data_IF_911152708182
#
_entry.id   IF_911152708182
#
_cell.length_a   1.000
_cell.length_b   1.000
_cell.length_c   1.000
_cell.angle_alpha   90.00
_cell.angle_beta   90.00
_cell.angle_gamma   90.00
#
_symmetry.space_group_name_H-M   'P 1'
#
loop_
_entity.id
_entity.type
_entity.pdbx_description
1 polymer ?
#
# COMPACT_ATOMS: atom_id res chain seq x y z
N UNK A 1 20.85 42.68 -28.75
CA UNK A 1 20.03 41.35 -27.93
C UNK A 1 19.01 40.75 -27.86
N UNK A 2 19.24 39.59 -28.56
CA UNK A 2 18.06 38.56 -28.19
C UNK A 2 17.43 38.35 -26.53
N UNK A 3 16.50 38.65 -25.95
CA UNK A 3 15.96 38.42 -24.72
C UNK A 3 15.59 37.10 -24.96
N UNK A 4 16.15 35.45 -24.65
CA UNK A 4 15.61 34.44 -24.22
C UNK A 4 14.52 34.69 -23.21
N UNK A 5 13.52 34.20 -23.80
CA UNK A 5 11.82 34.22 -22.73
C UNK A 5 12.55 32.65 -22.73
N UNK A 6 12.36 32.77 -20.69
CA UNK A 6 12.55 31.34 -20.85
C UNK A 6 11.13 31.10 -20.33
N UNK A 7 10.66 29.75 -20.65
CA UNK A 7 9.29 29.59 -19.88
C UNK A 7 8.62 29.28 -18.98
N UNK A 8 7.38 30.22 -18.43
CA UNK A 8 6.98 30.16 -17.65
C UNK A 8 6.32 28.67 -17.17
N UNK A 9 6.51 28.33 -15.65
CA UNK A 9 6.04 27.29 -15.47
C UNK A 9 5.11 26.62 -16.03
N UNK A 10 4.01 27.51 -16.60
CA UNK A 10 3.00 27.26 -16.50
C UNK A 10 2.79 26.50 -18.21
N UNK A 11 3.80 26.64 -19.09
CA UNK A 11 4.38 26.06 -20.45
C UNK A 11 4.92 24.85 -20.71
N UNK A 12 4.93 24.31 -19.26
CA UNK A 12 5.60 22.91 -19.11
C UNK A 12 4.94 22.10 -19.06
N UNK A 13 4.96 20.62 -19.88
CA UNK A 13 4.15 19.85 -20.02
C UNK A 13 4.81 18.70 -19.41
N UNK A 14 3.75 17.79 -18.08
CA UNK A 14 4.33 16.86 -17.10
C UNK A 14 3.17 16.06 -17.44
N UNK A 15 3.88 14.83 -18.17
CA UNK A 15 3.28 13.52 -18.21
C UNK A 15 2.77 12.96 -17.70
N UNK A 16 1.68 12.27 -17.55
CA UNK A 16 0.74 11.32 -16.53
C UNK A 16 1.04 9.95 -16.83
N UNK A 17 1.74 9.44 -17.73
CA UNK A 17 1.98 8.21 -18.06
C UNK A 17 3.71 8.46 -18.24
N UNK A 18 4.59 7.26 -18.15
CA UNK A 18 5.81 7.18 -18.52
C UNK A 18 5.42 6.12 -19.91
N UNK A 19 4.66 5.39 -19.99
CA UNK A 19 4.60 4.89 -21.05
C UNK A 19 5.13 3.41 -20.65
N UNK A 20 4.87 2.62 -19.23
CA UNK A 20 5.58 1.48 -19.42
C UNK A 20 3.98 0.84 -18.91
N UNK A 21 4.02 -0.41 -18.65
CA UNK A 21 2.87 -0.89 -17.93
C UNK A 21 3.25 -0.77 -16.05
N UNK A 22 1.63 -0.91 -15.47
CA UNK A 22 1.66 -0.80 -14.34
C UNK A 22 2.57 -2.17 -13.74
N UNK A 23 2.13 -3.54 -14.27
CA UNK A 23 3.16 -4.51 -13.91
C UNK A 23 3.52 -5.22 -14.99
N UNK A 24 4.72 -6.03 -14.72
CA UNK A 24 5.38 -6.72 -15.79
C UNK A 24 4.79 -8.34 -15.81
N UNK A 25 4.04 -8.65 -14.63
CA UNK A 25 3.22 -10.04 -14.60
C UNK A 25 2.38 -9.97 -13.41
N UNK A 26 1.63 -10.72 -13.58
CA UNK A 26 0.32 -11.14 -12.12
C UNK A 26 0.36 -11.39 -11.39
N UNK A 27 1.75 -11.84 -10.74
CA UNK A 27 2.38 -11.85 -9.43
C UNK A 27 2.50 -10.24 -8.83
N UNK A 28 3.56 -9.82 -9.56
CA UNK A 28 3.37 -8.21 -8.94
C UNK A 28 2.39 -7.75 -8.93
N UNK A 29 1.33 -7.70 -10.32
CA UNK A 29 0.53 -6.77 -10.01
C UNK A 29 -0.66 -7.27 -8.44
N UNK A 30 -0.33 -8.01 -8.79
CA UNK A 30 -1.54 -8.82 -7.13
C UNK A 30 -0.93 -8.28 -6.20
N UNK A 31 0.45 -8.55 -6.12
CA UNK A 31 1.36 -7.97 -5.02
C UNK A 31 1.00 -6.61 -4.80
N UNK A 32 1.07 -5.61 -5.49
CA UNK A 32 0.48 -3.92 -5.85
C UNK A 32 -0.28 -4.23 -5.18
N UNK A 33 -1.47 -4.46 -5.83
CA UNK A 33 -2.82 -4.40 -5.58
C UNK A 33 -3.25 -4.55 -4.18
N UNK A 34 -2.75 -5.97 -3.87
CA UNK A 34 -3.11 -6.06 -2.29
C UNK A 34 -2.25 -4.73 -1.29
N UNK A 35 -1.02 -4.54 -1.16
CA UNK A 35 -0.30 -3.99 -0.57
C UNK A 35 -1.14 -2.54 -0.70
N UNK A 36 -1.65 -1.93 -1.86
CA UNK A 36 -2.38 -0.94 -1.78
C UNK A 36 -3.63 -0.47 -1.29
N UNK A 37 -4.34 -2.02 -1.44
CA UNK A 37 -5.55 -1.71 -1.09
C UNK A 37 -5.47 -2.12 0.77
N UNK A 38 -4.71 -3.37 1.13
CA UNK A 38 -4.53 -3.34 2.79
C UNK A 38 -4.48 -2.19 3.24
N UNK A 39 -3.49 -0.93 2.71
CA UNK A 39 -2.80 0.15 2.94
C UNK A 39 -4.51 0.94 3.25
N UNK A 40 -4.86 1.14 1.50
CA UNK A 40 -6.30 2.20 1.98
C UNK A 40 -7.41 1.32 3.01
N UNK A 41 -7.28 0.50 3.34
CA UNK A 41 -8.30 -0.19 4.58
C UNK A 41 -7.58 -0.13 5.93
N UNK A 42 -6.29 0.01 6.32
CA UNK A 42 -5.65 0.91 7.24
C UNK A 42 -5.66 1.90 7.62
N UNK A 43 -6.18 3.02 6.21
CA UNK A 43 -6.05 4.24 6.61
C UNK A 43 -7.67 4.87 6.39
N UNK A 44 -9.08 3.63 6.40
CA UNK A 44 -9.63 4.42 5.96
C UNK A 44 -10.48 4.99 6.98
N UNK A 45 -10.49 5.43 7.98
CA UNK A 45 -11.30 6.21 8.52
C UNK A 45 -10.10 7.75 8.94
N UNK A 46 -8.86 7.42 8.12
CA UNK A 46 -8.15 8.89 7.99
C UNK A 46 -8.42 9.31 6.78
N UNK A 47 -8.70 10.42 6.45
CA UNK A 47 -9.33 11.59 5.40
C UNK A 47 -7.86 11.67 5.00
N UNK A 48 -6.76 12.06 6.00
CA UNK A 48 -5.40 13.17 5.69
C UNK A 48 -4.38 11.67 5.36
N UNK A 49 -4.77 10.49 5.16
CA UNK A 49 -3.52 9.73 4.51
C UNK A 49 -4.31 9.10 3.37
N UNK A 50 -3.52 10.02 1.87
CA UNK A 50 -3.00 9.46 0.30
C UNK A 50 -2.68 8.05 0.10
N UNK A 51 -2.95 7.15 -0.23
CA UNK A 51 -2.39 6.03 -1.09
C UNK A 51 -2.99 5.81 -2.66
N UNK A 52 -1.39 5.53 -3.07
CA UNK A 52 -1.66 5.42 -4.62
C UNK A 52 -0.28 4.33 -5.17
N UNK A 53 -0.67 3.86 -5.96
CA UNK A 53 -0.29 2.63 -6.97
C UNK A 53 0.51 3.17 -8.26
N UNK A 54 1.18 3.09 -8.53
CA UNK A 54 1.33 3.58 -9.95
C UNK A 54 1.60 5.08 -10.33
N UNK A 55 1.47 5.32 -9.51
CA UNK A 55 1.02 7.28 -9.99
C UNK A 55 2.78 8.12 -9.95
N UNK A 56 2.98 8.50 -11.74
CA UNK A 56 3.86 9.24 -11.77
C UNK A 56 3.39 10.50 -10.59
N UNK A 57 5.20 10.08 -9.53
CA UNK A 57 5.08 11.80 -8.50
C UNK A 57 6.46 12.42 -9.47
N UNK A 58 6.04 13.68 -8.96
CA UNK A 58 7.05 15.21 -9.46
C UNK A 58 7.50 15.79 -8.52
N UNK A 59 8.53 15.85 -7.96
CA UNK A 59 9.33 16.73 -6.76
C UNK A 59 9.32 17.73 -6.77
N UNK A 60 10.08 18.22 -8.22
CA UNK A 60 10.48 19.73 -8.40
C UNK A 60 9.93 19.93 -9.90
N UNK A 61 8.94 21.46 -9.47
CA UNK A 61 8.59 22.02 -10.31
C UNK A 61 9.63 23.00 -11.51
N UNK A 62 9.05 22.71 -12.75
CA UNK A 62 10.22 23.02 -13.84
C UNK A 62 10.86 22.26 -14.17
N UNK A 63 10.99 21.22 -13.55
CA UNK A 63 11.63 19.72 -13.91
C UNK A 63 10.67 18.42 -13.94
N UNK A 64 10.23 18.11 -15.24
CA UNK A 64 9.54 16.68 -15.78
C UNK A 64 10.21 15.78 -16.28
N UNK A 65 11.54 15.71 -16.05
CA UNK A 65 12.58 14.82 -16.26
C UNK A 65 13.24 13.81 -14.79
N UNK A 66 12.70 14.86 -13.65
CA UNK A 66 12.48 14.51 -12.42
C UNK A 66 11.65 13.75 -11.81
N UNK A 67 10.94 12.43 -12.05
CA UNK A 67 10.16 11.55 -11.65
C UNK A 67 10.49 10.21 -11.24
N UNK A 68 9.29 10.03 -10.52
CA UNK A 68 9.44 8.17 -10.47
C UNK A 68 7.89 8.01 -9.93
N UNK A 69 7.45 6.62 -10.48
CA UNK A 69 6.55 6.00 -10.23
C UNK A 69 6.70 5.15 -9.24
N UNK A 70 6.49 5.27 -8.26
CA UNK A 70 6.93 3.59 -7.03
C UNK A 70 5.09 2.88 -7.53
N UNK A 71 5.57 1.58 -7.08
CA UNK A 71 4.95 0.54 -7.12
C UNK A 71 3.08 0.67 -6.33
N UNK A 72 3.62 1.24 -5.00
CA UNK A 72 2.71 1.76 -4.02
C UNK A 72 3.61 2.97 -3.30
N UNK A 73 3.05 4.32 -3.03
CA UNK A 73 3.23 4.98 -2.43
C UNK A 73 2.26 5.43 -1.67
N UNK A 74 2.49 6.23 0.00
CA UNK A 74 1.67 6.73 0.95
C UNK A 74 1.97 8.08 1.49
N UNK A 75 1.07 8.82 1.60
CA UNK A 75 1.34 10.20 1.56
C UNK A 75 0.29 10.70 3.08
N UNK A 76 0.95 10.75 4.19
CA UNK A 76 0.44 10.91 5.65
C UNK A 76 0.48 13.01 5.48
N UNK A 77 -0.86 13.63 5.69
CA UNK A 77 -1.23 14.92 5.62
C UNK A 77 -1.88 15.07 4.31
N UNK A 78 -1.90 14.14 3.24
CA UNK A 78 -2.89 14.92 2.17
C UNK A 78 -4.13 14.12 1.98
N UNK A 79 -5.06 14.88 1.57
CA UNK A 79 -6.71 14.08 1.43
C UNK A 79 -6.77 13.20 0.05
N UNK A 80 -7.75 11.85 0.32
CA UNK A 80 -7.81 10.48 -0.59
C UNK A 80 -8.32 11.36 -1.93
N UNK A 81 -8.16 11.24 -3.06
CA UNK A 81 -8.88 11.53 -4.14
C UNK A 81 -8.12 11.15 -5.45
N UNK A 82 -8.98 11.31 -6.38
CA UNK A 82 -8.02 11.04 -8.20
C UNK A 82 -7.32 12.07 -8.28
N UNK A 83 -6.35 11.44 -8.72
CA UNK A 83 -4.92 12.18 -9.37
C UNK A 83 -4.53 11.79 -10.48
N UNK A 84 -3.97 12.69 -11.50
CA UNK A 84 -3.23 12.25 -13.04
C UNK A 84 -2.02 12.29 -12.64
N UNK A 85 -1.52 12.71 -12.19
CA UNK A 85 0.23 13.03 -11.61
C UNK A 85 -0.31 13.24 -10.47
N UNK A 86 1.15 12.62 -9.03
CA UNK A 86 1.11 13.92 -7.74
C UNK A 86 2.48 14.59 -8.04
N UNK A 87 2.07 15.64 -7.97
CA UNK A 87 3.07 17.16 -8.16
C UNK A 87 3.32 17.54 -6.90
N UNK A 88 4.24 17.39 -6.27
CA UNK A 88 4.31 18.11 -4.96
C UNK A 88 4.39 19.88 -4.66
N UNK A 89 4.47 20.18 -5.63
CA UNK A 89 3.94 21.84 -5.32
C UNK A 89 2.58 22.50 -5.35
N UNK A 90 1.91 21.32 -5.65
CA UNK A 90 0.41 21.56 -5.76
C UNK A 90 -0.21 20.37 -4.55
N UNK A 91 0.68 20.15 -3.87
CA UNK A 91 0.45 19.22 -2.75
C UNK A 91 0.98 19.64 -1.24
N UNK A 92 0.61 20.97 -1.11
CA UNK A 92 1.36 21.39 0.19
C UNK A 92 3.07 21.29 0.12
N UNK A 93 3.30 20.82 -0.79
CA UNK A 93 5.24 20.56 -0.78
C UNK A 93 5.52 19.04 0.07
N UNK A 94 4.69 18.51 0.45
CA UNK A 94 4.69 17.15 0.65
C UNK A 94 4.96 16.05 -0.07
N UNK A 95 6.49 15.67 0.21
CA UNK A 95 6.47 14.24 -0.75
C UNK A 95 5.78 13.34 0.09
N UNK A 96 6.12 11.91 -0.79
CA UNK A 96 5.40 11.11 -0.05
C UNK A 96 6.34 10.29 0.99
N UNK A 97 5.92 9.84 2.14
CA UNK A 97 6.55 9.42 3.18
C UNK A 97 7.18 7.84 2.94
N UNK A 98 6.22 6.83 3.01
CA UNK A 98 6.58 5.59 2.32
C UNK A 98 6.06 5.19 1.25
N UNK A 99 7.26 4.38 0.75
CA UNK A 99 7.07 3.87 -0.88
C UNK A 99 7.95 2.40 -0.84
N UNK A 100 6.77 1.86 -2.02
CA UNK A 100 7.26 0.38 -1.77
C UNK A 100 7.23 -0.07 -3.50
N UNK A 101 8.37 -0.76 -3.90
CA UNK A 101 8.84 -1.55 -4.87
C UNK A 101 9.00 -3.07 -4.91
N UNK A 102 7.70 -3.78 -6.02
CA UNK A 102 7.73 -5.09 -5.69
C UNK A 102 8.45 -5.65 -6.98
N UNK A 103 9.63 -5.73 -7.03
CA UNK A 103 10.49 -6.74 -8.40
C UNK A 103 9.98 -7.01 -9.55
N UNK A 104 9.94 -7.03 -10.56
CA UNK A 104 9.96 -8.19 -11.78
C UNK A 104 11.00 -8.73 -11.89
N UNK A 105 10.80 -9.41 -13.23
CA UNK A 105 12.39 -10.62 -14.04
C UNK A 105 12.81 -9.63 -14.78
N UNK A 106 12.49 -8.52 -15.33
CA UNK A 106 13.34 -7.39 -15.98
C UNK A 106 13.84 -6.20 -14.84
N UNK A 107 13.35 -6.15 -13.54
CA UNK A 107 14.18 -4.61 -12.77
C UNK A 107 15.60 -6.05 -12.70
N UNK A 108 16.44 -4.77 -12.21
CA UNK A 108 17.92 -4.52 -11.92
C UNK A 108 18.30 -4.14 -10.13
N UNK A 109 18.97 -4.55 -9.63
CA UNK A 109 19.34 -4.58 -8.46
C UNK A 109 20.09 -3.21 -8.55
N UNK A 110 20.40 -2.71 -9.21
CA UNK A 110 21.09 -1.15 -9.78
C UNK A 110 19.91 -0.30 -9.66
N UNK A 111 18.93 -0.73 -10.72
CA UNK A 111 18.06 0.40 -10.81
C UNK A 111 17.02 0.21 -9.42
N UNK A 112 16.86 -0.75 -8.58
CA UNK A 112 15.95 -0.71 -7.23
C UNK A 112 16.79 -0.04 -6.04
N UNK A 113 17.82 -0.37 -5.73
CA UNK A 113 18.62 -0.26 -4.87
C UNK A 113 19.77 0.57 -4.61
N UNK A 114 19.94 1.49 -6.15
CA UNK A 114 20.60 2.47 -6.29
C UNK A 114 19.82 3.47 -6.81
N UNK A 115 19.32 3.04 -7.93
CA UNK A 115 18.93 4.57 -9.01
C UNK A 115 17.31 5.42 -7.95
N UNK A 116 16.77 4.12 -7.78
CA UNK A 116 15.72 4.23 -7.23
C UNK A 116 15.94 5.00 -5.55
N UNK A 117 16.63 4.07 -5.35
CA UNK A 117 17.71 4.65 -3.75
C UNK A 117 17.52 5.88 -3.44
N UNK A 118 18.51 6.41 -4.32
CA UNK A 118 19.31 7.39 -4.40
C UNK A 118 17.85 9.33 -4.48
N UNK A 119 17.05 8.53 -5.44
CA UNK A 119 16.14 9.11 -6.05
C UNK A 119 15.10 9.88 -4.50
N UNK A 120 14.83 8.71 -4.08
CA UNK A 120 13.88 8.25 -2.94
C UNK A 120 14.59 9.47 -1.59
N UNK A 121 16.01 8.51 -1.35
CA UNK A 121 16.76 9.35 -0.48
C UNK A 121 16.56 11.47 -0.67
N UNK A 122 17.40 11.96 -1.94
CA UNK A 122 16.89 13.07 -1.99
C UNK A 122 15.80 13.68 -2.03
N UNK A 123 14.21 13.16 -2.42
CA UNK A 123 13.36 13.83 -2.02
C UNK A 123 12.40 12.90 -0.80
N UNK A 124 13.41 12.60 0.30
CA UNK A 124 12.74 12.88 1.83
C UNK A 124 11.71 11.59 2.00
N UNK A 125 11.84 10.63 1.08
CA UNK A 125 10.99 9.35 1.48
C UNK A 125 11.46 8.77 2.90
N UNK A 126 10.84 8.59 3.94
CA UNK A 126 11.57 8.39 5.07
C UNK A 126 10.93 6.48 4.99
N UNK A 127 10.43 6.17 4.55
CA UNK A 127 10.75 4.44 4.67
C UNK A 127 10.63 4.00 2.85
N UNK A 128 11.47 2.90 2.69
CA UNK A 128 12.01 2.50 0.81
C UNK A 128 11.55 0.88 1.54
N UNK A 129 10.89 0.13 1.41
CA UNK A 129 10.33 -1.33 0.66
C UNK A 129 10.72 -1.54 0.01
N UNK A 130 11.45 -2.85 -0.65
CA UNK A 130 11.76 -3.68 -1.44
C UNK A 130 11.24 -5.33 -1.43
N UNK A 131 10.32 -6.08 -2.30
CA UNK A 131 9.93 -7.15 -2.26
C UNK A 131 10.51 -8.05 -4.00
N UNK A 132 11.44 -8.10 -3.58
CA UNK A 132 11.63 -9.66 -4.96
C UNK A 132 11.07 -10.82 -5.34
N UNK A 133 10.14 -11.23 -5.18
CA UNK A 133 9.32 -12.64 -5.26
C UNK A 133 10.12 -13.71 -6.28
N UNK A 134 10.97 -13.28 -6.95
CA UNK A 134 11.64 -14.30 -7.83
C UNK A 134 12.98 -14.96 -6.54
N UNK A 135 13.64 -13.81 -6.12
CA UNK A 135 14.76 -14.17 -5.06
C UNK A 135 14.28 -14.26 -4.09
N UNK A 136 12.83 -14.19 -3.56
CA UNK A 136 12.31 -14.61 -1.97
C UNK A 136 13.07 -13.85 -1.13
N UNK A 137 13.65 -12.46 -1.82
CA UNK A 137 14.25 -11.33 -0.88
C UNK A 137 13.16 -9.91 -0.49
N UNK A 138 13.04 -9.91 1.13
CA UNK A 138 12.56 -8.19 1.01
C UNK A 138 13.71 -7.60 2.09
N UNK A 139 13.53 -6.04 1.11
CA UNK A 139 14.25 -5.32 1.99
C UNK A 139 13.89 -4.16 2.25
N UNK A 140 14.60 -3.44 2.81
CA UNK A 140 14.12 -1.72 3.32
C UNK A 140 15.35 -1.10 3.72
N UNK A 141 14.68 -0.12 3.94
CA UNK A 141 15.61 1.19 4.36
C UNK A 141 14.85 2.33 5.09
N UNK A 142 15.35 2.54 6.25
CA UNK A 142 14.59 3.72 7.47
C UNK A 142 15.24 4.67 7.00
N UNK A 143 14.86 6.26 7.13
CA UNK A 143 15.64 7.33 7.05
C UNK A 143 16.03 7.96 8.62
N UNK A 144 17.51 8.26 8.51
CA UNK A 144 18.08 8.62 9.31
C UNK A 144 18.76 9.84 9.05
N UNK A 145 18.62 11.01 9.30
CA UNK A 145 18.81 12.13 8.61
C UNK A 145 18.52 12.54 7.01
N UNK A 146 19.82 12.62 6.25
CA UNK A 146 19.76 12.54 4.88
C UNK A 146 19.74 11.75 4.22
N UNK A 147 20.12 10.29 4.85
CA UNK A 147 19.90 9.23 4.25
C UNK A 147 19.21 8.32 4.49
N UNK A 148 18.70 7.51 3.49
CA UNK A 148 17.83 6.30 3.78
C UNK A 148 19.02 5.22 4.32
N UNK A 149 19.11 4.31 5.28
CA UNK A 149 19.52 3.57 5.81
C UNK A 149 19.23 2.30 5.93
N UNK A 150 19.96 1.20 5.26
CA UNK A 150 19.46 -0.38 4.91
C UNK A 150 19.27 -1.11 6.34
N UNK A 151 17.71 -1.61 6.61
CA UNK A 151 17.12 -1.97 7.58
C UNK A 151 17.95 -3.47 8.04
N UNK A 152 18.64 -3.38 8.57
CA UNK A 152 19.50 -5.11 9.18
C UNK A 152 18.43 -6.56 9.07
N UNK A 153 17.50 -5.95 9.70
CA UNK A 153 16.50 -7.28 9.76
C UNK A 153 15.20 -6.71 9.76
N UNK A 154 14.53 -7.28 8.48
CA UNK A 154 13.44 -7.14 8.21
C UNK A 154 12.43 -8.60 8.27
N UNK A 155 12.42 -9.90 8.91
CA UNK A 155 11.85 -10.14 9.73
C UNK A 155 11.17 -9.68 10.68
N UNK A 156 10.20 -9.67 11.41
CA UNK A 156 9.07 -9.29 12.31
C UNK A 156 9.07 -7.58 12.30
N UNK A 157 9.41 -6.82 11.21
CA UNK A 157 9.76 -5.58 10.85
C UNK A 157 8.32 -4.52 11.08
N UNK A 158 8.80 -3.90 11.94
CA UNK A 158 7.21 -2.94 11.81
C UNK A 158 7.29 -1.62 11.44
N UNK A 159 7.07 -1.13 10.40
CA UNK A 159 6.79 0.34 9.93
C UNK A 159 6.67 0.91 10.99
N UNK A 160 7.48 2.36 10.78
CA UNK A 160 7.00 3.16 11.88
C UNK A 160 6.06 4.34 11.40
N UNK A 161 6.07 4.39 10.12
CA UNK A 161 4.63 5.27 9.66
C UNK A 161 3.42 4.55 9.53
N UNK A 162 3.73 2.94 9.15
CA UNK A 162 2.14 2.55 8.94
C UNK A 162 1.74 1.29 10.22
N UNK A 163 2.21 1.17 10.90
CA UNK A 163 2.38 0.56 12.15
C UNK A 163 2.09 -0.82 11.38
N UNK A 164 2.44 -1.72 10.43
CA UNK A 164 2.02 -2.93 9.69
C UNK A 164 3.30 -3.55 9.71
N UNK A 165 3.48 -4.77 9.96
CA UNK A 165 4.70 -5.48 10.23
C UNK A 165 5.31 -6.58 9.19
N UNK A 166 5.84 -6.94 8.69
CA UNK A 166 6.15 -7.72 7.47
C UNK A 166 6.95 -8.48 7.86
N UNK A 167 6.81 -10.01 6.98
CA UNK A 167 6.49 -11.46 7.14
C UNK A 167 7.32 -12.29 6.03
N UNK A 168 7.95 -13.05 6.40
CA UNK A 168 8.04 -13.82 4.99
C UNK A 168 7.83 -15.27 5.39
N UNK A 169 6.69 -15.66 4.93
CA UNK A 169 6.36 -16.50 5.57
C UNK A 169 6.07 -17.22 3.78
N UNK A 170 6.82 -19.07 4.53
CA UNK A 170 6.62 -19.78 3.02
C UNK A 170 7.95 -19.10 1.79
N UNK A 171 8.50 -18.06 2.05
CA UNK A 171 9.13 -17.23 1.23
C UNK A 171 8.37 -16.17 0.60
N UNK A 172 7.23 -16.02 0.89
CA UNK A 172 6.25 -15.08 0.29
C UNK A 172 6.33 -14.15 1.38
N UNK A 173 6.02 -12.80 0.92
CA UNK A 173 5.73 -11.63 1.40
C UNK A 173 4.55 -11.96 2.08
N UNK A 174 4.32 -11.72 3.88
CA UNK A 174 2.52 -11.51 4.39
C UNK A 174 3.06 -9.86 5.14
N UNK A 175 2.17 -9.62 5.05
CA UNK A 175 1.62 -8.21 5.62
C UNK A 175 0.71 -8.06 6.62
N UNK A 176 0.75 -7.58 7.60
CA UNK A 176 -0.19 -7.60 8.98
C UNK A 176 -0.82 -6.46 9.49
N UNK A 177 -1.56 -6.29 9.63
CA UNK A 177 -2.39 -5.15 10.66
C UNK A 177 -1.83 -5.22 11.71
N UNK A 178 -1.88 -4.03 12.60
CA UNK A 178 -1.41 -3.84 14.05
C UNK A 178 -2.30 -4.97 15.16
N UNK A 179 -3.80 -5.13 14.30
CA UNK A 179 -4.79 -6.26 14.96
C UNK A 179 -4.07 -7.91 14.64
N UNK A 180 -3.07 -7.88 14.20
CA UNK A 180 -2.51 -9.76 13.93
C UNK A 180 -2.89 -10.04 13.08
N UNK A 181 -3.61 -9.07 11.90
CA UNK A 181 -4.78 -9.73 10.81
C UNK A 181 -3.62 -9.07 9.46
N UNK A 182 -3.72 -10.25 8.66
CA UNK A 182 -3.23 -10.36 7.17
C UNK A 182 -3.45 -9.74 6.13
N UNK A 183 -2.86 -8.95 5.53
CA UNK A 183 -3.18 -8.16 4.13
C UNK A 183 -3.83 -9.27 3.35
N UNK A 184 -4.89 -8.95 2.81
CA UNK A 184 -5.73 -10.38 1.82
C UNK A 184 -5.73 -9.69 0.57
N UNK A 185 -5.46 -10.41 -0.25
CA UNK A 185 -6.35 -10.39 -1.71
C UNK A 185 -7.66 -9.66 -1.72
N UNK A 186 -7.85 -9.33 -2.67
CA UNK A 186 -9.92 -9.48 -3.28
C UNK A 186 -10.40 -10.44 -3.04
N UNK A 187 -10.01 -11.60 -3.66
CA UNK A 187 -10.63 -12.84 -3.62
C UNK A 187 -10.52 -13.62 -2.29
N UNK A 188 -9.34 -13.70 -1.63
CA UNK A 188 -9.53 -14.09 -0.17
C UNK A 188 -10.21 -13.23 0.86
N UNK A 189 -10.80 -11.89 0.10
CA UNK A 189 -11.34 -11.27 1.67
C UNK A 189 -13.31 -11.72 1.19
N UNK A 190 -13.64 -12.04 0.08
CA UNK A 190 -14.27 -12.55 -0.72
C UNK A 190 -14.64 -14.19 0.13
N UNK A 191 -13.83 -15.16 -0.33
CA UNK A 191 -14.26 -16.28 0.18
C UNK A 191 -14.34 -16.01 2.22
N UNK A 192 -13.37 -15.15 2.85
CA UNK A 192 -13.92 -15.04 4.68
C UNK A 192 -14.72 -14.27 4.68
N UNK A 193 -15.46 -13.99 3.77
CA UNK A 193 -17.21 -13.16 3.84
C UNK A 193 -17.65 -14.31 3.46
N UNK A 194 -17.83 -15.23 2.45
CA UNK A 194 -18.68 -15.86 2.45
C UNK A 194 -18.49 -17.26 3.38
N UNK A 195 -17.22 -17.15 4.00
CA UNK A 195 -17.44 -18.38 5.08
C UNK A 195 -18.34 -18.20 6.46
N UNK A 196 -17.85 -16.37 6.64
CA UNK A 196 -18.81 -16.13 7.82
C UNK A 196 -20.20 -15.85 7.81
N UNK A 197 -20.61 -15.78 6.52
CA UNK A 197 -22.24 -15.65 5.86
C UNK A 197 -22.74 -16.70 6.07
N UNK A 198 -21.96 -17.85 6.06
CA UNK A 198 -22.75 -19.63 6.21
C UNK A 198 -22.53 -20.04 7.37
N UNK A 199 -21.30 -19.29 8.43
CA UNK A 199 -21.27 -19.35 9.89
C UNK A 199 -22.14 -19.06 10.58
N UNK A 200 -22.46 -17.29 10.09
CA UNK A 200 -23.74 -17.03 10.52
C UNK A 200 -25.09 -17.75 10.39
N UNK A 201 -25.37 -18.41 9.16
CA UNK A 201 -26.24 -18.92 8.67
C UNK A 201 -26.93 -20.27 9.48
N UNK A 202 -25.44 -20.97 9.79
CA UNK A 202 -25.29 -22.09 10.36
C UNK A 202 -25.85 -21.98 12.02
N UNK A 203 -25.66 -21.05 12.30
CA UNK A 203 -26.07 -20.27 13.64
C UNK A 203 -27.29 -19.92 14.43
N UNK A 204 -27.93 -19.43 13.02
CA UNK A 204 -29.08 -18.56 13.30
C UNK A 204 -29.75 -19.99 12.97
N UNK A 205 -29.73 -20.97 12.26
CA UNK A 205 -30.35 -22.31 12.20
C UNK A 205 -30.49 -23.31 13.43
N UNK A 206 -29.26 -23.59 14.18
CA UNK A 206 -28.63 -24.03 15.31
C UNK A 206 -29.69 -23.27 16.39
N UNK A 207 -30.01 -21.98 16.32
CA UNK A 207 -30.47 -21.28 17.75
C UNK A 207 -32.14 -21.45 17.13
N UNK A 208 -32.61 -21.05 16.06
CA UNK A 208 -34.33 -21.35 15.73
C UNK A 208 -34.54 -22.72 15.89
N UNK A 209 -33.67 -23.91 15.83
CA UNK A 209 -34.19 -25.16 16.15
C UNK A 209 -34.12 -25.51 17.84
N UNK A 210 -33.15 -24.83 18.41
CA UNK A 210 -32.83 -24.71 20.03
C UNK A 210 -34.21 -24.42 20.24
N UNK A 211 -34.97 -22.98 20.42
CA UNK A 211 -35.71 -22.12 20.44
C UNK A 211 -37.01 -23.16 20.12
N UNK A 212 -37.12 -23.77 18.92
CA UNK A 212 -38.22 -24.74 18.74
C UNK A 212 -38.17 -25.92 20.09
N UNK A 213 -37.34 -26.49 20.30
CA UNK A 213 -36.99 -27.76 20.74
C UNK A 213 -37.42 -27.10 22.45
N UNK A 214 -37.00 -25.96 22.95
CA UNK A 214 -37.24 -25.78 24.17
C UNK A 214 -38.72 -25.31 24.65
N UNK A 215 -39.18 -25.08 23.76
CA UNK A 215 -40.87 -24.16 23.52
C UNK A 215 -41.72 -26.20 23.10
N UNK A 216 -40.82 -26.96 22.78
CA UNK A 216 -41.56 -28.00 22.10
C UNK A 216 -41.63 -29.07 23.87
N UNK A 217 -40.86 -28.69 24.49
CA UNK A 217 -40.42 -29.16 26.64
C UNK A 217 -41.36 -28.45 27.16
N UNK A 218 -41.93 -27.35 26.45
CA UNK A 218 -42.94 -26.36 27.51
C UNK A 218 -41.90 -25.30 28.30
N UNK A 219 -40.56 -25.41 27.62
CA UNK A 219 -39.87 -23.93 28.30
C UNK A 219 -40.15 -22.96 27.59
N UNK A 220 -40.95 -21.88 27.83
CA UNK A 220 -40.63 -20.28 27.29
C UNK A 220 -39.40 -19.94 27.40
N UNK A 221 -38.78 -19.41 25.80
CA UNK A 221 -37.45 -19.34 25.98
C UNK A 221 -37.82 -17.42 26.21
N UNK A 222 -38.87 -16.90 26.34
CA UNK A 222 -39.34 -15.55 26.51
C UNK A 222 -39.30 -15.27 28.59
N UNK A 223 -39.32 -16.08 28.99
CA UNK A 223 -39.18 -16.44 30.63
C UNK A 223 -37.84 -16.63 31.33
N UNK A 224 -36.78 -16.17 30.18
CA UNK A 224 -35.54 -16.22 30.14
C UNK A 224 -34.81 -14.49 29.48
N UNK A 225 -34.48 -13.86 30.32
CA UNK A 225 -33.92 -12.77 29.42
C UNK A 225 -32.41 -12.92 29.08
N UNK A 226 -32.98 -13.73 27.44
CA UNK A 226 -31.70 -13.96 26.63
C UNK A 226 -31.00 -12.85 26.08
#
# INVERSE_FOLDING_TARGET
MVQQIQPTTDDIFYPESDGKPLADNTLQFELITTIKSGLDLKFKDDPNVFVAGDLLWYPVEGQPKINQAPDVMVVIGRPKGHRRSYKTWVEDNINPQVVFEIASHTNTIKELEEDKLKFYQNHKVEEYYIYDPNRTTLKGWLRSGETLEPIPQMHAWVSPRLGITFELVESELVLYYPNGERFASYLEIVELKEQAEKALDQERSRMQSLLEQLKAKGIDPEDFEL
#
